data_IF_818445336890
#
_entry.id   IF_818445336890
#
_cell.length_a   1.000
_cell.length_b   1.000
_cell.length_c   1.000
_cell.angle_alpha   90.00
_cell.angle_beta   90.00
_cell.angle_gamma   90.00
#
_symmetry.space_group_name_H-M   'P 1'
#
loop_
_entity.id
_entity.type
_entity.pdbx_description
1 polymer ?
#
# COMPACT_ATOMS: atom_id res chain seq x y z
N UNK A 1 -2.14 9.94 -21.87
CA UNK A 1 -3.62 9.09 -21.05
C UNK A 1 -3.53 9.92 -19.88
N UNK A 2 -4.67 11.03 -20.17
CA UNK A 2 -5.15 12.02 -19.20
C UNK A 2 -5.38 11.97 -17.83
N UNK A 3 -4.74 12.08 -16.80
CA UNK A 3 -5.23 11.74 -15.29
C UNK A 3 -6.26 13.22 -15.18
N UNK A 4 -7.35 13.39 -15.06
CA UNK A 4 -7.89 13.92 -14.94
C UNK A 4 -8.04 13.95 -13.55
N UNK A 5 -7.88 15.00 -12.60
CA UNK A 5 -8.39 15.44 -11.71
C UNK A 5 -9.83 15.27 -11.38
N UNK A 6 -10.59 14.09 -11.24
CA UNK A 6 -11.79 14.02 -10.84
C UNK A 6 -12.43 15.05 -9.43
N UNK A 7 -13.12 15.93 -9.93
CA UNK A 7 -13.62 16.56 -8.70
C UNK A 7 -14.51 15.88 -7.82
N UNK A 8 -15.24 15.89 -6.62
CA UNK A 8 -16.13 15.40 -5.98
C UNK A 8 -17.57 13.94 -6.52
N UNK A 9 -17.50 13.80 -7.93
CA UNK A 9 -18.18 13.63 -8.46
C UNK A 9 -18.44 12.09 -8.34
N UNK A 10 -17.21 10.89 -8.11
CA UNK A 10 -16.79 9.49 -7.87
C UNK A 10 -18.00 9.26 -6.73
N UNK A 11 -17.42 9.80 -5.48
CA UNK A 11 -17.86 9.38 -4.53
C UNK A 11 -19.47 9.91 -3.86
N UNK A 12 -20.37 9.32 -3.88
CA UNK A 12 -21.15 9.12 -3.70
C UNK A 12 -21.95 9.50 -2.09
N UNK A 13 -22.79 9.80 -1.68
CA UNK A 13 -23.21 10.00 -0.52
C UNK A 13 -23.31 8.94 0.39
N UNK A 14 -23.34 7.63 -0.38
CA UNK A 14 -23.72 6.62 0.45
C UNK A 14 -22.46 5.80 0.56
N UNK A 15 -21.40 6.45 0.22
CA UNK A 15 -19.72 5.84 0.25
C UNK A 15 -19.35 6.68 1.46
N UNK A 16 -20.04 8.24 1.40
CA UNK A 16 -19.38 9.27 2.67
C UNK A 16 -20.22 8.82 4.01
N UNK A 17 -21.55 8.42 3.79
CA UNK A 17 -21.98 7.64 4.99
C UNK A 17 -21.65 6.16 5.88
N UNK A 18 -21.49 5.61 4.70
CA UNK A 18 -20.46 4.49 5.17
C UNK A 18 -18.94 4.50 5.67
N UNK A 19 -18.35 5.63 4.76
CA UNK A 19 -16.86 5.72 5.70
C UNK A 19 -17.19 6.43 7.27
N UNK A 20 -18.15 7.28 7.18
CA UNK A 20 -18.21 7.64 8.69
C UNK A 20 -18.52 6.90 9.92
N UNK A 21 -19.63 5.88 8.87
CA UNK A 21 -19.90 4.69 10.16
C UNK A 21 -19.05 3.77 9.90
N UNK A 22 -17.82 3.34 9.23
CA UNK A 22 -16.72 2.05 8.93
C UNK A 22 -15.47 3.23 10.61
N UNK A 23 -15.76 4.88 10.10
CA UNK A 23 -14.79 4.96 11.28
C UNK A 23 -15.02 5.10 12.60
N UNK A 24 -16.66 5.44 12.95
CA UNK A 24 -17.01 5.00 13.94
C UNK A 24 -16.50 3.70 14.82
N UNK A 25 -17.17 2.52 14.03
CA UNK A 25 -16.33 1.56 14.03
C UNK A 25 -15.08 1.02 14.96
N UNK A 26 -14.19 1.66 14.34
CA UNK A 26 -12.80 1.47 14.39
C UNK A 26 -12.22 2.50 15.51
N UNK A 27 -12.87 3.37 15.45
CA UNK A 27 -12.32 4.17 16.80
C UNK A 27 -12.90 4.03 17.90
N UNK A 28 -14.36 3.27 18.22
CA UNK A 28 -14.71 2.48 19.23
C UNK A 28 -14.73 1.10 19.71
N UNK A 29 -13.59 0.39 18.36
CA UNK A 29 -13.43 -0.78 18.64
C UNK A 29 -14.61 -1.95 18.93
N UNK A 30 -15.56 -1.67 17.73
CA UNK A 30 -16.91 -1.70 18.16
C UNK A 30 -16.93 -3.26 17.09
N UNK A 31 -17.08 -4.25 17.89
CA UNK A 31 -17.22 -5.87 17.09
C UNK A 31 -18.31 -5.54 15.98
N UNK A 32 -18.14 -6.72 15.06
CA UNK A 32 -19.00 -7.17 13.98
C UNK A 32 -20.74 -7.16 14.25
N UNK A 33 -21.06 -7.99 15.29
CA UNK A 33 -21.95 -8.18 15.98
C UNK A 33 -23.08 -6.51 16.35
N UNK A 34 -22.01 -6.08 17.00
CA UNK A 34 -22.85 -4.99 17.47
C UNK A 34 -23.20 -3.99 16.40
N UNK A 35 -21.92 -3.66 14.99
CA UNK A 35 -22.35 -2.99 13.77
C UNK A 35 -22.92 -3.29 13.15
N UNK A 36 -23.63 -4.89 12.92
CA UNK A 36 -24.82 -5.23 12.40
C UNK A 36 -26.17 -4.79 12.90
N UNK A 37 -26.19 -4.87 14.48
CA UNK A 37 -27.28 -4.24 15.40
C UNK A 37 -27.35 -3.24 15.43
N UNK A 38 -26.50 -2.20 15.37
CA UNK A 38 -26.74 -0.90 14.63
C UNK A 38 -27.11 -0.19 13.52
N UNK A 39 -26.43 -1.18 12.00
CA UNK A 39 -27.35 -1.24 11.01
C UNK A 39 -28.50 -1.80 10.65
N UNK A 40 -29.07 -2.57 11.48
CA UNK A 40 -30.70 -3.12 11.24
C UNK A 40 -31.31 -2.22 12.15
N UNK A 41 -30.96 -1.34 13.87
CA UNK A 41 -31.59 -0.59 14.52
C UNK A 41 -32.01 0.78 14.03
N UNK A 42 -31.05 1.29 13.49
CA UNK A 42 -30.82 2.35 12.44
C UNK A 42 -31.37 2.65 11.20
N UNK A 43 -32.16 1.27 10.06
CA UNK A 43 -31.99 1.23 9.05
C UNK A 43 -33.14 2.32 8.52
N UNK A 44 -33.95 2.58 9.28
CA UNK A 44 -34.73 3.57 8.76
C UNK A 44 -34.62 4.56 8.89
N UNK A 45 -33.49 5.03 9.23
CA UNK A 45 -33.14 6.39 9.45
C UNK A 45 -31.75 6.45 8.76
N UNK A 46 -30.25 5.87 8.58
CA UNK A 46 -29.42 5.65 8.49
C UNK A 46 -28.94 4.36 7.54
N UNK A 47 -29.11 4.40 6.34
CA UNK A 47 -28.71 3.38 5.20
C UNK A 47 -27.00 2.99 5.91
N UNK A 48 -26.82 2.00 5.90
CA UNK A 48 -25.30 1.93 6.15
C UNK A 48 -25.05 0.20 5.44
N UNK A 49 -24.23 -0.01 4.75
CA UNK A 49 -24.04 -1.31 4.25
C UNK A 49 -22.74 -1.73 5.14
N UNK A 50 -23.30 -3.33 4.72
CA UNK A 50 -22.36 -4.23 5.32
C UNK A 50 -21.01 -3.71 5.41
N UNK A 51 -20.28 -4.23 6.27
CA UNK A 51 -18.70 -4.21 6.60
C UNK A 51 -18.13 -4.61 5.12
N UNK A 52 -19.11 -5.74 4.86
CA UNK A 52 -18.19 -6.25 3.13
C UNK A 52 -18.07 -5.55 2.35
N UNK A 53 -19.48 -4.83 2.26
CA UNK A 53 -19.99 -3.96 0.88
C UNK A 53 -19.23 -2.64 0.89
N UNK A 54 -19.17 -1.93 2.16
CA UNK A 54 -18.31 -1.42 2.16
C UNK A 54 -16.83 -1.09 1.69
N UNK A 55 -16.24 -1.79 2.51
CA UNK A 55 -14.96 -2.21 2.37
C UNK A 55 -14.59 -2.34 0.74
N UNK A 56 -15.74 -3.63 0.33
CA UNK A 56 -15.23 -4.13 -1.03
C UNK A 56 -15.29 -2.15 -2.14
N UNK A 57 -16.51 -1.65 -1.94
CA UNK A 57 -16.75 0.00 -2.26
C UNK A 57 -15.21 0.76 -2.01
N UNK A 58 -14.77 0.53 -0.77
CA UNK A 58 -13.53 1.67 -0.25
C UNK A 58 -12.06 1.19 -1.28
N UNK A 59 -12.35 -0.32 -1.28
CA UNK A 59 -11.12 -0.69 -2.20
C UNK A 59 -10.86 -0.04 -3.97
N UNK A 60 -12.14 -0.27 -4.33
CA UNK A 60 -12.50 0.58 -5.61
C UNK A 60 -12.09 1.87 -5.70
N UNK A 61 -12.96 2.51 -4.80
CA UNK A 61 -12.88 4.18 -4.79
C UNK A 61 -11.25 3.99 -4.13
N UNK A 62 -10.14 3.32 -3.86
CA UNK A 62 -8.71 3.57 -2.98
C UNK A 62 -8.20 3.27 -4.65
N UNK A 63 -8.67 2.44 -5.61
CA UNK A 63 -7.99 1.82 -6.26
C UNK A 63 -6.45 0.60 -5.38
N UNK A 64 -7.03 0.96 -4.47
CA UNK A 64 -6.42 -0.52 -3.49
C UNK A 64 -7.12 -1.80 -3.28
N UNK A 65 -7.07 -2.66 -4.58
CA UNK A 65 -7.69 -3.99 -4.25
C UNK A 65 -6.23 -4.99 -3.43
N UNK A 66 -6.31 -5.37 -2.46
CA UNK A 66 -5.44 -5.91 -1.41
C UNK A 66 -5.57 -7.70 -2.65
N UNK A 67 -4.33 -8.27 -3.07
CA UNK A 67 -3.72 -9.44 -3.73
C UNK A 67 -3.75 -10.47 -2.53
N UNK A 68 -3.82 -11.52 -2.55
CA UNK A 68 -3.79 -12.82 -1.62
C UNK A 68 -2.95 -13.87 -2.52
N UNK A 69 -1.43 -13.63 -1.54
CA UNK A 69 -0.53 -14.73 -1.97
C UNK A 69 -0.30 -15.93 -1.11
N UNK A 70 -0.07 -17.26 -1.87
CA UNK A 70 -0.50 -18.32 -0.93
C UNK A 70 1.12 -18.28 -0.84
N UNK A 71 1.04 -18.99 0.53
CA UNK A 71 2.51 -19.89 1.20
C UNK A 71 2.36 -21.10 2.06
N UNK A 72 3.84 -20.96 2.38
CA UNK A 72 3.74 -22.51 3.06
C UNK A 72 3.46 -21.60 4.21
N UNK A 73 2.76 -23.18 4.97
CA UNK A 73 2.38 -23.40 5.78
C UNK A 73 3.19 -22.55 7.14
N UNK A 74 4.20 -22.85 7.23
CA UNK A 74 5.91 -22.80 7.99
C UNK A 74 6.41 -21.50 7.61
N UNK A 75 5.89 -21.06 6.63
CA UNK A 75 6.16 -19.25 6.15
C UNK A 75 6.92 -19.75 5.19
N UNK A 76 7.93 -20.61 5.04
CA UNK A 76 9.26 -20.88 4.69
C UNK A 76 9.67 -20.37 3.12
N UNK A 77 8.35 -20.24 2.73
CA UNK A 77 8.32 -19.68 0.78
C UNK A 77 6.89 -18.84 -0.06
N UNK A 78 6.66 -17.78 -0.36
CA UNK A 78 5.72 -17.38 -0.99
C UNK A 78 5.51 -17.71 -2.35
N UNK A 79 4.52 -18.98 -2.95
CA UNK A 79 4.32 -19.01 -4.25
C UNK A 79 4.30 -18.13 -4.95
N UNK A 80 5.08 -17.15 -5.06
CA UNK A 80 5.37 -16.47 -6.43
C UNK A 80 6.33 -16.31 -7.46
N UNK A 81 6.20 -15.80 -8.53
CA UNK A 81 7.62 -15.82 -9.21
C UNK A 81 8.17 -17.36 -9.47
N UNK A 82 9.38 -17.62 -9.22
CA UNK A 82 9.91 -18.98 -9.95
C UNK A 82 9.13 -19.76 -9.10
N UNK A 83 8.52 -19.77 -7.69
CA UNK A 83 7.76 -21.25 -7.07
C UNK A 83 6.21 -20.92 -7.68
N UNK A 84 5.59 -20.00 -8.44
CA UNK A 84 4.00 -20.26 -8.95
C UNK A 84 3.71 -21.10 -9.13
N UNK A 85 4.58 -22.12 -9.33
CA UNK A 85 3.65 -23.57 -10.47
C UNK A 85 3.64 -24.62 -9.35
N UNK A 86 4.52 -24.06 -8.14
CA UNK A 86 5.27 -25.54 -6.82
C UNK A 86 3.66 -25.53 -6.13
N UNK A 87 3.71 -27.09 -6.06
CA UNK A 87 2.29 -27.76 -5.59
C UNK A 87 2.50 -28.22 -3.87
N UNK A 88 3.46 -28.31 -3.85
CA UNK A 88 4.60 -28.23 -2.17
C UNK A 88 6.20 -27.71 -1.98
N UNK A 89 5.93 -27.36 -0.79
CA UNK A 89 7.14 -26.48 -0.44
C UNK A 89 8.73 -27.18 -0.83
N UNK A 90 9.41 -26.60 -1.08
CA UNK A 90 10.71 -27.35 -1.55
C UNK A 90 11.91 -27.09 -0.49
N UNK A 91 10.97 -26.68 0.50
CA UNK A 91 12.42 -26.43 1.84
C UNK A 91 11.80 -27.45 2.72
N UNK A 92 10.46 -27.43 3.15
CA UNK A 92 10.05 -28.47 4.04
C UNK A 92 8.91 -29.89 3.88
N UNK A 93 8.74 -29.97 2.05
CA UNK A 93 8.09 -30.36 2.03
C UNK A 93 6.61 -30.48 2.05
N UNK A 94 5.60 -29.59 2.97
CA UNK A 94 4.47 -29.25 3.12
C UNK A 94 3.69 -29.11 1.52
N UNK A 95 2.40 -29.56 1.70
CA UNK A 95 1.66 -29.07 0.33
C UNK A 95 1.49 -27.88 0.71
N UNK A 96 1.51 -27.45 -0.91
CA UNK A 96 0.91 -25.90 -0.99
C UNK A 96 -0.67 -25.50 -0.45
N UNK A 97 -1.54 -26.82 -0.44
CA UNK A 97 -2.81 -26.76 -0.29
C UNK A 97 -3.35 -27.80 0.64
N UNK A 98 -4.57 -27.69 0.92
CA UNK A 98 -5.08 -29.38 1.76
C UNK A 98 -6.34 -29.30 0.82
N UNK A 99 -7.45 -30.10 0.34
CA UNK A 99 -8.49 -29.96 0.07
C UNK A 99 -8.76 -28.87 -0.92
N UNK A 100 -8.20 -28.82 -2.04
CA UNK A 100 -8.26 -27.71 -3.29
C UNK A 100 -7.83 -26.27 -2.49
N UNK A 101 -7.75 -25.93 -0.86
CA UNK A 101 -7.61 -24.73 -0.35
C UNK A 101 -6.03 -24.50 -0.29
N UNK A 102 -5.56 -23.58 -0.54
CA UNK A 102 -4.62 -22.85 -0.08
C UNK A 102 -4.00 -23.14 2.06
N UNK A 103 -3.00 -23.92 2.49
CA UNK A 103 -3.10 -23.91 3.41
C UNK A 103 -2.55 -22.45 4.47
N UNK A 104 -2.37 -21.33 3.62
CA UNK A 104 -2.17 -20.21 4.01
C UNK A 104 -1.78 -19.10 3.29
N UNK A 105 -2.35 -18.10 3.78
CA UNK A 105 -2.34 -16.71 2.41
C UNK A 105 -1.28 -16.03 3.05
N UNK A 106 -0.72 -15.25 2.07
CA UNK A 106 -0.73 -13.78 2.97
C UNK A 106 -0.64 -12.32 2.49
N UNK A 107 -1.88 -11.75 2.89
CA UNK A 107 -2.67 -10.70 2.14
C UNK A 107 -1.82 -9.74 1.75
N UNK A 108 -1.19 -9.29 0.63
CA UNK A 108 -0.91 -7.84 0.57
C UNK A 108 -1.77 -6.86 -0.60
N UNK A 109 -0.77 -5.75 0.35
CA UNK A 109 -1.48 -4.45 0.01
C UNK A 109 -0.82 -3.85 -1.56
N UNK A 110 -0.83 -4.10 -2.35
CA UNK A 110 -0.14 -3.33 -3.48
C UNK A 110 0.55 -1.89 -3.37
N UNK A 111 1.62 -2.00 -3.41
CA UNK A 111 2.57 -0.72 -3.03
C UNK A 111 2.29 0.36 -4.21
N UNK A 112 2.49 0.02 -5.30
CA UNK A 112 2.48 1.13 -6.61
C UNK A 112 0.88 1.99 -6.40
N UNK A 113 0.04 1.65 -6.00
CA UNK A 113 -1.00 2.07 -6.95
C UNK A 113 -1.20 3.49 -5.79
N UNK A 114 -0.45 2.82 -4.41
CA UNK A 114 -0.45 4.08 -2.77
C UNK A 114 0.69 4.95 -3.08
N UNK A 115 1.60 4.82 -3.89
CA UNK A 115 3.01 5.20 -4.53
C UNK A 115 2.22 6.80 -5.17
N UNK A 116 1.46 6.41 -6.46
CA UNK A 116 0.91 6.86 -7.24
C UNK A 116 -0.36 7.79 -6.66
N UNK A 117 -0.92 7.54 -5.41
CA UNK A 117 -1.99 8.41 -5.20
C UNK A 117 -0.85 9.53 -4.49
N UNK A 118 -0.23 9.57 -3.87
CA UNK A 118 0.65 10.90 -3.51
C UNK A 118 0.65 12.09 -4.45
N UNK A 119 0.79 11.43 -5.66
CA UNK A 119 0.73 12.53 -6.68
C UNK A 119 -0.28 13.44 -7.17
N UNK A 120 -1.80 12.73 -6.81
CA UNK A 120 -2.85 13.05 -6.79
C UNK A 120 -3.56 14.04 -5.70
N UNK A 121 -2.42 14.32 -4.65
CA UNK A 121 -3.26 15.43 -3.80
C UNK A 121 -1.91 16.31 -3.49
N UNK A 122 -2.34 17.49 -3.41
CA UNK A 122 -1.70 18.58 -3.36
C UNK A 122 -0.49 18.87 -1.91
N UNK A 123 -1.08 18.36 -1.12
CA UNK A 123 -0.84 18.72 0.15
C UNK A 123 0.14 17.83 0.61
N UNK A 124 -0.07 16.20 -0.27
CA UNK A 124 1.15 15.38 -0.18
C UNK A 124 2.42 15.40 -1.43
N UNK A 125 1.94 16.19 -2.14
CA UNK A 125 2.69 16.77 -3.10
C UNK A 125 3.91 17.46 -2.17
N UNK A 126 3.23 18.41 -1.92
CA UNK A 126 4.15 19.58 -0.82
C UNK A 126 4.81 18.72 0.53
N UNK A 127 4.38 17.96 1.09
CA UNK A 127 5.53 16.77 1.98
C UNK A 127 5.90 16.32 1.47
N UNK A 128 6.13 15.53 -0.07
CA UNK A 128 7.33 15.21 -0.62
C UNK A 128 8.88 16.17 -1.30
N UNK A 129 8.19 17.13 -0.89
CA UNK A 129 9.07 18.42 -1.07
C UNK A 129 10.46 18.39 -0.06
N UNK A 130 10.17 17.84 1.33
CA UNK A 130 10.60 17.62 1.84
C UNK A 130 12.26 17.22 2.39
N UNK A 131 12.27 16.50 1.25
CA UNK A 131 14.09 16.09 0.70
C UNK A 131 14.15 16.69 0.19
N UNK A 132 13.72 17.29 -0.73
CA UNK A 132 14.36 18.50 -1.74
C UNK A 132 15.18 19.61 -1.03
N UNK A 133 13.96 20.40 -0.19
CA UNK A 133 14.31 21.21 1.16
C UNK A 133 15.10 20.95 1.96
N UNK A 134 15.58 19.59 2.32
CA UNK A 134 16.87 19.37 3.47
C UNK A 134 18.10 19.89 3.03
N UNK A 135 18.36 20.66 4.05
CA UNK A 135 20.04 21.16 3.70
C UNK A 135 21.02 20.64 4.60
N UNK A 136 21.60 19.87 3.64
CA UNK A 136 22.91 18.99 4.44
C UNK A 136 23.97 20.45 5.08
N UNK A 137 24.43 19.53 6.15
CA UNK A 137 24.87 19.95 6.84
C UNK A 137 26.45 19.13 7.25
N UNK A 138 27.62 19.20 6.48
CA UNK A 138 28.70 18.53 6.28
C UNK A 138 29.63 18.47 7.88
N UNK A 139 29.96 17.00 8.17
CA UNK A 139 30.00 16.25 9.81
C UNK A 139 28.75 16.06 10.62
N UNK A 140 27.69 16.51 9.70
CA UNK A 140 26.52 15.87 11.38
C UNK A 140 25.30 15.35 10.39
N UNK A 141 24.66 14.02 11.43
CA UNK A 141 23.66 13.19 10.75
C UNK A 141 22.94 13.51 11.21
N UNK A 142 21.64 14.25 10.72
CA UNK A 142 20.20 14.48 11.63
C UNK A 142 19.02 13.83 10.93
N UNK A 143 19.65 13.37 9.24
CA UNK A 143 18.37 12.68 8.39
C UNK A 143 18.82 11.54 7.54
N UNK A 144 18.66 10.50 6.79
CA UNK A 144 19.00 9.81 6.19
C UNK A 144 19.62 10.58 4.62
N UNK A 145 19.36 11.73 4.81
CA UNK A 145 19.89 12.50 3.61
C UNK A 145 21.19 13.10 3.20
N UNK A 146 21.93 12.99 4.87
CA UNK A 146 22.85 13.29 5.36
C UNK A 146 24.25 12.19 4.78
N UNK A 147 23.07 10.95 4.85
CA UNK A 147 24.21 9.77 4.35
C UNK A 147 25.38 9.72 3.24
N UNK A 148 26.49 9.34 3.31
CA UNK A 148 27.18 9.29 2.24
C UNK A 148 26.74 8.47 0.67
N UNK A 149 25.90 7.68 1.08
CA UNK A 149 25.07 6.69 0.41
C UNK A 149 24.47 7.71 -0.56
N UNK A 150 23.30 7.60 0.22
CA UNK A 150 22.62 9.25 -0.23
C UNK A 150 22.82 9.95 -1.06
N UNK A 151 24.25 10.86 -0.79
CA UNK A 151 24.75 11.99 -1.14
C UNK A 151 25.65 11.38 -2.52
N UNK A 152 26.16 10.09 -2.12
CA UNK A 152 26.47 9.61 -4.04
C UNK A 152 25.84 9.36 -4.57
N UNK A 153 24.31 9.31 -4.53
CA UNK A 153 23.55 9.08 -5.36
C UNK A 153 22.88 10.37 -5.96
N UNK A 154 22.95 11.10 -5.45
CA UNK A 154 22.72 12.63 -6.47
C UNK A 154 23.47 13.11 -7.47
N UNK A 155 24.36 12.50 -7.66
CA UNK A 155 25.72 12.85 -8.76
C UNK A 155 26.12 11.54 -9.44
N UNK A 156 25.09 10.68 -9.37
CA UNK A 156 24.74 9.75 -10.42
C UNK A 156 23.63 9.50 -11.41
N UNK A 157 23.86 9.19 -12.64
CA UNK A 157 22.70 8.69 -13.23
C UNK A 157 21.88 7.38 -13.04
N UNK A 158 20.60 7.77 -13.04
CA UNK A 158 20.09 6.71 -13.10
C UNK A 158 20.05 5.71 -14.28
N UNK A 159 20.07 4.25 -13.94
CA UNK A 159 20.32 3.09 -15.01
C UNK A 159 19.02 2.06 -14.54
N UNK A 160 18.36 1.97 -15.32
CA UNK A 160 16.92 0.85 -15.96
C UNK A 160 17.25 -0.04 -16.47
N UNK A 161 17.28 -1.13 -16.27
CA UNK A 161 17.34 -2.74 -17.26
C UNK A 161 18.93 -2.45 -18.05
N UNK A 162 19.69 -1.67 -17.55
CA UNK A 162 21.25 -1.46 -17.87
C UNK A 162 21.57 -0.32 -19.10
N UNK A 163 19.88 0.37 -19.02
CA UNK A 163 20.75 1.34 -19.65
C UNK A 163 20.46 2.41 -19.08
N UNK A 164 21.43 3.53 -18.89
CA UNK A 164 21.57 5.00 -18.53
C UNK A 164 20.70 5.80 -19.03
N UNK A 165 20.27 6.68 -18.12
CA UNK A 165 19.04 7.70 -18.16
C UNK A 165 19.76 9.07 -18.43
N UNK A 166 18.71 10.09 -18.73
CA UNK A 166 19.59 11.49 -18.98
C UNK A 166 20.01 12.49 -17.82
N UNK A 167 18.72 11.71 -16.57
CA UNK A 167 18.79 12.56 -15.39
C UNK A 167 19.73 11.77 -14.23
N UNK A 168 20.05 12.17 -13.22
CA UNK A 168 20.25 11.51 -11.66
C UNK A 168 19.75 11.51 -11.01
N UNK A 169 19.78 10.42 -10.17
CA UNK A 169 19.17 9.71 -8.97
C UNK A 169 18.79 11.41 -7.97
N UNK A 170 17.55 11.39 -7.63
CA UNK A 170 16.28 12.09 -7.02
C UNK A 170 16.73 13.90 -7.30
N UNK A 171 16.59 13.57 -8.56
CA UNK A 171 16.95 14.81 -9.70
C UNK A 171 15.60 15.83 -10.10
N UNK A 172 14.26 15.26 -9.95
CA UNK A 172 12.75 15.63 -9.63
C UNK A 172 12.77 16.45 -7.85
N UNK A 173 11.89 17.48 -7.27
CA UNK A 173 11.91 17.75 -6.41
C UNK A 173 11.12 16.85 -5.73
N UNK A 174 10.77 16.32 -6.18
CA UNK A 174 9.17 14.93 -5.83
C UNK A 174 9.61 13.61 -5.88
N UNK A 175 11.16 13.11 -6.22
CA UNK A 175 11.00 12.50 -6.39
C UNK A 175 11.72 11.34 -4.55
N UNK A 176 10.86 10.37 -4.84
CA UNK A 176 10.98 9.09 -3.24
C UNK A 176 12.23 8.92 -3.35
N UNK A 177 12.58 8.70 -1.80
CA UNK A 177 13.63 7.53 -1.72
C UNK A 177 13.09 6.83 -0.81
N UNK A 178 13.32 5.69 -1.30
CA UNK A 178 12.85 4.34 -0.52
C UNK A 178 13.83 3.75 0.02
N UNK A 179 14.05 3.05 1.25
CA UNK A 179 15.07 1.99 2.00
C UNK A 179 14.53 1.17 1.90
N UNK A 180 14.98 -0.22 2.02
CA UNK A 180 14.03 -1.34 2.57
C UNK A 180 15.12 -2.28 3.09
N UNK A 181 15.02 -2.43 4.43
CA UNK A 181 15.73 -3.29 5.33
C UNK A 181 14.61 -4.48 5.69
N UNK A 182 15.22 -5.91 5.32
CA UNK A 182 14.64 -6.57 5.66
C UNK A 182 15.63 -7.81 6.98
N UNK A 183 15.25 -7.82 7.55
CA UNK A 183 16.34 -9.01 8.57
C UNK A 183 16.33 -10.12 7.58
N UNK A 184 17.65 -11.22 7.85
CA UNK A 184 18.17 -12.13 6.87
C UNK A 184 17.01 -13.60 7.85
N UNK A 185 16.33 -14.01 6.27
CA UNK A 185 16.14 -15.27 7.26
C UNK A 185 16.88 -16.39 7.24
#
# INVERSE_FOLDING_TARGET
>A
MFFLCAGNSIITDQDRINARAFKLKRMSNMPRHTFHQMRYTFGDFLDIDSEYVAMRRFAILSEVEPVSYDCCINSCVCYTGKYKHDKSCQFCGQPRAIGGKPQRQFLYIPFIPRLQGYFQSEAKIKDLLYRNQYEHTPGRICDVFDCQHYRGLLDKKVVVDRHEQDHCYFSNPNDIAFSFCADGY
#
